data_IF_640509202059
#
_entry.id   IF_640509202059
#
_cell.length_a   1.000
_cell.length_b   1.000
_cell.length_c   1.000
_cell.angle_alpha   90.00
_cell.angle_beta   90.00
_cell.angle_gamma   90.00
#
_symmetry.space_group_name_H-M   'P 1'
#
loop_
_entity.id
_entity.type
_entity.pdbx_description
1 polymer ?
#
# COMPACT_ATOMS: atom_id res chain seq x y z
N UNK A 1 22.22 52.29 -13.57
CA UNK A 1 21.52 51.30 -12.05
C UNK A 1 20.19 51.32 -11.95
N UNK A 2 19.51 52.71 -11.33
CA UNK A 2 17.96 53.18 -11.81
C UNK A 2 16.61 52.39 -12.21
N UNK A 3 17.21 51.85 -13.62
CA UNK A 3 16.32 51.36 -14.64
C UNK A 3 16.42 49.67 -14.95
N UNK A 4 17.44 48.63 -14.20
CA UNK A 4 16.96 47.10 -14.24
C UNK A 4 16.19 47.08 -12.89
N UNK A 5 16.45 47.50 -11.96
CA UNK A 5 15.60 47.63 -10.35
C UNK A 5 13.96 47.83 -10.53
N UNK A 6 13.90 49.56 -11.02
CA UNK A 6 12.71 49.21 -11.76
C UNK A 6 11.54 48.35 -12.60
N UNK A 7 12.34 47.38 -13.22
CA UNK A 7 11.64 46.80 -14.37
C UNK A 7 11.63 45.28 -14.00
N UNK A 8 12.74 44.71 -12.76
CA UNK A 8 12.79 43.55 -12.18
C UNK A 8 11.56 43.40 -10.90
N UNK A 9 11.13 44.79 -10.08
CA UNK A 9 10.04 44.55 -9.44
C UNK A 9 8.62 44.71 -10.01
N UNK A 10 8.55 45.38 -11.19
CA UNK A 10 7.31 45.13 -11.97
C UNK A 10 6.89 43.49 -12.09
N UNK A 11 8.07 43.19 -12.77
CA UNK A 11 8.00 41.71 -13.03
C UNK A 11 7.54 40.63 -11.77
N UNK A 12 8.54 41.33 -10.80
CA UNK A 12 7.87 40.41 -9.58
C UNK A 12 6.28 40.74 -9.12
N UNK A 13 6.10 42.00 -9.47
CA UNK A 13 4.35 42.67 -8.46
C UNK A 13 3.29 41.72 -9.34
N UNK A 14 4.12 41.93 -10.81
CA UNK A 14 3.06 41.07 -11.81
C UNK A 14 2.92 39.75 -11.55
N UNK A 15 3.92 38.98 -11.17
CA UNK A 15 3.58 37.42 -11.34
C UNK A 15 3.32 37.13 -9.53
N UNK A 16 3.46 38.15 -8.74
CA UNK A 16 2.57 37.28 -7.72
C UNK A 16 1.21 37.87 -7.59
N UNK A 17 0.56 38.73 -8.02
CA UNK A 17 -0.86 39.01 -8.69
C UNK A 17 -1.32 37.90 -9.11
N UNK A 18 -0.58 37.25 -10.67
CA UNK A 18 -0.70 35.66 -11.02
C UNK A 18 -1.12 34.42 -9.64
N UNK A 19 0.09 34.60 -8.80
CA UNK A 19 0.39 33.89 -8.10
C UNK A 19 -0.85 33.72 -7.12
N UNK A 20 -1.37 35.20 -6.67
CA UNK A 20 -2.65 34.91 -5.91
C UNK A 20 -3.68 34.54 -6.85
N UNK A 21 -4.12 35.07 -8.02
CA UNK A 21 -5.13 34.60 -9.37
C UNK A 21 -5.40 32.88 -9.37
N UNK A 22 -4.37 32.21 -9.50
CA UNK A 22 -4.35 30.76 -9.65
C UNK A 22 -4.45 30.38 -8.45
N UNK A 23 -3.81 30.44 -7.10
CA UNK A 23 -3.50 29.87 -6.30
C UNK A 23 -4.53 30.61 -4.56
N UNK A 24 -5.21 31.08 -4.53
CA UNK A 24 -5.56 32.04 -3.64
C UNK A 24 -6.10 31.67 -2.10
N UNK A 25 -5.40 30.12 -1.92
CA UNK A 25 -4.84 29.38 -0.85
C UNK A 25 -3.63 29.37 0.02
N UNK A 26 -2.65 29.62 -1.09
CA UNK A 26 -1.21 29.99 -1.29
C UNK A 26 -1.02 31.31 0.10
N UNK A 27 0.03 30.81 1.27
CA UNK A 27 0.22 31.83 2.35
C UNK A 27 0.88 32.40 1.67
N UNK A 28 1.23 34.19 2.35
CA UNK A 28 1.81 35.12 1.98
C UNK A 28 3.54 34.32 1.74
N UNK A 29 4.31 33.71 2.74
CA UNK A 29 5.35 33.42 2.35
C UNK A 29 5.62 32.29 2.03
N UNK A 30 4.75 31.63 1.18
CA UNK A 30 5.29 30.62 0.01
C UNK A 30 4.83 31.06 -1.20
N UNK A 31 4.29 32.44 -1.45
CA UNK A 31 4.07 33.34 -2.33
C UNK A 31 5.81 33.52 -2.68
N UNK A 32 6.27 34.45 -1.34
CA UNK A 32 7.62 34.88 -1.31
C UNK A 32 8.55 33.87 -1.97
N UNK A 33 8.28 32.78 -1.50
CA UNK A 33 9.67 31.53 -1.84
C UNK A 33 9.58 31.62 -3.06
N UNK A 34 8.52 31.48 -3.62
CA UNK A 34 8.38 31.37 -5.56
C UNK A 34 8.89 31.89 -6.11
N UNK A 35 8.55 33.34 -5.72
CA UNK A 35 9.12 34.53 -6.42
C UNK A 35 10.42 35.20 -6.18
N UNK A 36 10.94 34.84 -5.24
CA UNK A 36 12.21 34.32 -4.98
C UNK A 36 13.52 33.83 -5.53
N UNK A 37 12.80 32.50 -5.56
CA UNK A 37 13.66 31.10 -6.34
C UNK A 37 13.38 31.63 -8.47
N UNK A 38 12.05 32.17 -8.55
CA UNK A 38 12.03 32.24 -10.42
C UNK A 38 13.00 33.46 -10.66
N UNK A 39 13.18 34.60 -9.52
CA UNK A 39 13.90 35.75 -10.63
C UNK A 39 15.51 35.79 -9.32
N UNK A 40 15.66 34.75 -9.09
CA UNK A 40 17.32 34.37 -8.26
C UNK A 40 17.71 35.77 -7.35
N UNK A 41 16.79 36.07 -6.61
CA UNK A 41 16.93 37.46 -6.13
C UNK A 41 17.49 36.91 -4.60
N UNK A 42 18.23 37.91 -3.75
CA UNK A 42 19.26 37.70 -3.04
C UNK A 42 18.58 38.49 -1.60
N UNK A 43 19.07 38.47 -0.24
CA UNK A 43 18.61 38.39 0.44
C UNK A 43 18.19 40.20 1.42
N UNK A 44 18.67 40.75 0.33
CA UNK A 44 18.71 42.59 0.44
C UNK A 44 17.27 42.91 -0.38
N UNK A 45 16.69 41.79 -1.32
CA UNK A 45 15.72 42.52 -2.50
C UNK A 45 14.31 41.67 -1.67
N UNK A 46 14.38 40.75 -0.86
CA UNK A 46 13.28 40.61 0.26
C UNK A 46 12.66 41.31 1.27
N UNK A 47 12.74 42.57 1.83
CA UNK A 47 11.95 43.60 2.18
C UNK A 47 10.96 43.96 1.40
N UNK A 48 11.85 44.05 -0.18
CA UNK A 48 10.78 44.91 -0.77
C UNK A 48 9.47 43.84 -1.51
N UNK A 49 10.21 42.72 -1.25
CA UNK A 49 8.99 41.28 -2.02
C UNK A 49 8.11 41.30 -0.56
N UNK A 50 8.65 41.32 0.58
CA UNK A 50 7.76 41.55 1.42
C UNK A 50 6.67 42.01 1.75
N UNK A 51 6.74 43.35 1.18
CA UNK A 51 6.01 44.63 1.37
C UNK A 51 5.06 44.52 -0.08
N UNK A 52 5.03 43.64 -1.08
CA UNK A 52 4.67 43.37 -2.35
C UNK A 52 3.95 42.06 -2.00
N UNK A 53 3.96 41.29 -1.09
CA UNK A 53 2.74 40.15 -0.68
C UNK A 53 1.84 39.98 0.27
N UNK A 54 2.33 41.32 1.84
CA UNK A 54 1.78 41.13 2.91
C UNK A 54 0.67 42.18 2.83
N UNK A 55 -0.89 41.34 2.67
CA UNK A 55 -2.03 42.12 2.51
C UNK A 55 -2.39 43.12 3.97
N UNK A 56 -1.55 42.52 5.12
CA UNK A 56 -1.72 43.24 6.07
C UNK A 56 -0.40 43.71 6.61
N UNK A 57 0.18 44.75 7.26
CA UNK A 57 1.54 45.02 7.64
C UNK A 57 1.92 44.22 9.13
N UNK A 58 2.49 43.37 8.44
CA UNK A 58 3.31 42.23 9.63
C UNK A 58 4.89 42.30 9.30
N UNK A 59 5.09 42.03 10.33
CA UNK A 59 6.48 41.91 10.70
C UNK A 59 8.02 41.58 9.99
N UNK A 60 8.88 42.80 9.80
CA UNK A 60 10.15 42.27 8.89
C UNK A 60 10.92 40.82 9.40
N UNK A 61 10.80 39.73 9.00
CA UNK A 61 11.48 38.91 9.04
C UNK A 61 13.00 38.97 9.37
N UNK A 62 13.79 38.77 10.25
CA UNK A 62 15.24 39.06 10.27
C UNK A 62 15.94 37.40 9.31
N UNK A 63 17.05 37.80 8.24
CA UNK A 63 17.44 36.76 7.59
C UNK A 63 17.86 35.45 8.16
N UNK A 64 17.90 35.01 9.36
CA UNK A 64 18.02 33.83 9.88
C UNK A 64 16.39 33.46 10.23
N UNK A 65 15.62 33.97 10.84
CA UNK A 65 14.42 32.99 10.15
C UNK A 65 14.03 32.98 8.69
N UNK A 66 14.05 33.50 7.49
CA UNK A 66 14.23 33.50 6.44
C UNK A 66 14.92 31.99 5.75
N UNK A 67 16.05 32.03 6.18
CA UNK A 67 16.76 30.87 5.54
C UNK A 67 15.85 29.46 6.14
N UNK A 68 15.26 29.79 7.08
CA UNK A 68 14.76 28.51 7.90
C UNK A 68 13.44 28.38 7.08
N UNK A 69 12.65 29.40 6.65
CA UNK A 69 11.24 29.60 6.04
C UNK A 69 11.57 28.65 4.54
N UNK A 70 12.91 29.34 4.41
CA UNK A 70 13.44 28.63 2.80
C UNK A 70 13.26 27.03 2.58
N UNK A 71 14.43 26.67 3.71
CA UNK A 71 14.35 24.86 3.70
C UNK A 71 13.28 24.62 3.85
N UNK A 72 11.96 25.76 4.70
CA UNK A 72 10.87 24.24 5.23
C UNK A 72 10.22 24.67 4.13
N UNK A 73 10.18 25.42 3.06
CA UNK A 73 9.10 25.58 1.94
C UNK A 73 9.82 24.45 0.83
N UNK A 74 11.27 24.64 0.36
CA UNK A 74 11.76 23.44 -0.38
C UNK A 74 11.53 21.41 -0.08
N UNK A 75 11.81 21.64 1.19
CA UNK A 75 11.13 20.62 1.90
C UNK A 75 10.12 20.26 1.66
N UNK A 76 9.20 20.75 2.12
CA UNK A 76 7.53 20.67 1.53
C UNK A 76 7.20 20.87 -0.03
N UNK A 77 7.50 21.70 -0.49
CA UNK A 77 7.61 21.90 -2.44
C UNK A 77 8.23 19.94 -2.53
N UNK A 78 9.40 19.50 -2.05
CA UNK A 78 9.75 18.35 -3.03
C UNK A 78 8.95 17.08 -2.43
N UNK A 79 7.97 17.46 -1.05
CA UNK A 79 7.04 16.45 -0.94
C UNK A 79 5.52 16.67 -0.87
N UNK A 80 5.36 17.24 -2.38
CA UNK A 80 3.91 18.05 -2.91
C UNK A 80 3.87 16.90 -4.43
N UNK A 81 2.63 16.18 -4.47
CA UNK A 81 2.06 15.65 -5.57
C UNK A 81 1.88 16.43 -6.58
N UNK A 82 2.20 16.33 -8.01
CA UNK A 82 1.63 17.47 -9.00
C UNK A 82 0.55 17.63 -9.46
N UNK A 83 -0.77 18.18 -9.14
CA UNK A 83 -2.22 17.84 -9.84
C UNK A 83 -1.90 17.97 -11.12
N UNK A 84 -0.89 18.24 -12.19
CA UNK A 84 -0.94 18.79 -13.56
C UNK A 84 0.84 18.22 -13.99
N UNK A 85 0.79 18.20 -15.25
CA UNK A 85 2.52 17.75 -16.00
C UNK A 85 3.10 19.03 -16.12
N UNK A 86 2.57 20.33 -15.65
CA UNK A 86 3.68 21.76 -15.60
C UNK A 86 4.34 21.35 -14.30
N UNK A 87 3.43 20.98 -13.31
CA UNK A 87 3.99 20.47 -11.98
C UNK A 87 4.66 19.59 -11.35
N UNK A 88 4.86 18.57 -12.54
CA UNK A 88 5.65 17.15 -12.21
C UNK A 88 7.12 17.76 -13.00
N UNK A 89 6.77 18.68 -13.67
CA UNK A 89 8.27 19.20 -14.83
C UNK A 89 9.21 19.95 -13.42
N UNK A 90 8.09 20.96 -12.70
CA UNK A 90 8.79 21.90 -11.69
C UNK A 90 8.94 21.03 -10.44
N UNK A 91 8.65 19.79 -10.11
CA UNK A 91 9.23 18.93 -9.25
C UNK A 91 10.86 18.52 -9.38
N UNK A 92 10.54 18.16 -11.38
CA UNK A 92 11.80 17.35 -11.71
C UNK A 92 13.40 18.35 -11.93
N UNK A 93 12.26 20.02 -11.73
CA UNK A 93 13.63 21.27 -11.87
C UNK A 93 13.99 20.95 -10.34
N UNK A 94 13.40 21.33 -9.32
CA UNK A 94 13.66 21.43 -8.04
C UNK A 94 14.64 20.50 -7.62
N UNK A 95 13.92 19.09 -7.82
CA UNK A 95 14.92 18.03 -7.53
C UNK A 95 16.31 18.35 -8.12
N UNK A 96 16.56 19.10 -9.69
CA UNK A 96 17.78 19.13 -10.18
C UNK A 96 18.20 19.92 -9.46
N UNK A 97 17.57 21.26 -8.93
CA UNK A 97 18.55 22.02 -8.22
C UNK A 97 18.91 21.29 -6.97
N UNK A 98 18.70 20.50 -6.35
CA UNK A 98 19.25 20.07 -5.22
C UNK A 98 20.39 19.51 -5.41
N UNK A 99 20.16 18.46 -6.39
CA UNK A 99 21.33 17.67 -7.08
C UNK A 99 22.59 18.53 -7.65
N UNK A 100 22.55 20.06 -8.02
CA UNK A 100 23.45 20.81 -8.54
C UNK A 100 23.81 21.40 -7.13
N UNK A 101 23.34 21.57 -6.06
CA UNK A 101 23.62 21.36 -4.79
C UNK A 101 24.19 20.92 -3.51
N UNK A 102 24.01 19.36 -4.18
CA UNK A 102 24.91 18.60 -3.69
C UNK A 102 26.50 18.36 -4.11
N UNK A 103 26.62 19.00 -5.66
CA UNK A 103 27.94 18.62 -6.30
C UNK A 103 28.61 20.17 -5.74
N UNK A 104 27.89 21.17 -5.44
CA UNK A 104 29.27 22.00 -4.75
C UNK A 104 29.14 21.82 -3.10
N UNK A 105 30.51 21.90 -2.78
CA UNK A 105 31.51 21.60 -1.67
C UNK A 105 31.19 23.01 -0.66
N UNK A 106 30.12 23.09 -0.44
CA UNK A 106 29.95 24.17 0.59
C UNK A 106 29.40 23.85 1.92
N UNK A 107 29.83 24.32 2.93
CA UNK A 107 28.98 24.11 4.21
C UNK A 107 27.96 24.72 4.18
N UNK A 108 27.30 25.27 3.94
CA UNK A 108 25.68 25.71 3.36
C UNK A 108 24.94 24.84 3.02
N UNK A 109 25.17 24.06 1.69
CA UNK A 109 25.00 22.93 0.95
C UNK A 109 24.47 21.73 1.70
N UNK A 110 25.74 21.46 2.83
CA UNK A 110 25.59 20.34 3.84
C UNK A 110 24.18 20.47 4.66
N UNK A 111 24.54 21.70 5.09
CA UNK A 111 23.21 22.11 6.08
C UNK A 111 21.57 22.06 5.80
N UNK A 112 21.57 22.45 4.57
CA UNK A 112 20.04 22.46 3.70
C UNK A 112 20.14 21.00 3.43
N UNK A 113 20.89 20.26 3.14
CA UNK A 113 20.78 18.61 2.79
C UNK A 113 19.98 17.67 4.02
N UNK A 114 20.76 17.90 5.62
CA UNK A 114 20.27 17.52 6.43
C UNK A 114 19.63 18.06 7.17
N UNK A 115 19.01 19.39 6.56
CA UNK A 115 17.87 19.66 7.26
C UNK A 115 16.45 19.14 6.14
N UNK A 116 16.74 18.88 4.95
CA UNK A 116 15.74 18.40 3.94
C UNK A 116 15.43 17.00 4.34
N UNK A 117 16.31 16.31 4.83
CA UNK A 117 16.22 15.01 5.49
C UNK A 117 15.91 14.60 6.45
N UNK A 118 15.86 15.48 7.51
CA UNK A 118 15.16 15.42 8.78
C UNK A 118 13.82 15.93 8.55
N UNK A 119 13.72 16.70 7.91
CA UNK A 119 11.92 17.48 7.64
C UNK A 119 11.18 15.78 6.65
N UNK A 120 12.02 15.22 5.13
CA UNK A 120 11.33 14.31 4.52
C UNK A 120 11.62 12.90 5.64
N UNK A 121 12.39 12.45 6.21
CA UNK A 121 12.51 11.30 7.21
C UNK A 121 11.20 11.69 8.52
N UNK A 122 11.13 12.59 9.06
CA UNK A 122 9.80 13.15 9.92
C UNK A 122 9.28 12.78 9.41
N UNK A 123 8.32 13.44 8.33
CA UNK A 123 6.99 13.14 7.51
C UNK A 123 7.14 12.06 6.95
N UNK A 124 7.74 10.91 6.33
CA UNK A 124 7.88 9.69 6.34
C UNK A 124 7.61 8.70 7.47
N UNK A 125 8.22 9.04 8.69
CA UNK A 125 8.37 8.67 10.59
C UNK A 125 6.77 8.71 10.78
N UNK A 126 6.27 9.89 10.79
CA UNK A 126 4.74 10.12 11.05
C UNK A 126 3.70 9.06 10.44
N UNK A 127 3.67 9.44 8.82
CA UNK A 127 2.68 8.90 8.10
C UNK A 127 2.99 6.88 8.81
N UNK A 128 4.25 6.81 8.64
CA UNK A 128 3.93 5.47 8.80
C UNK A 128 4.00 4.74 10.11
N UNK A 129 4.16 5.44 11.23
CA UNK A 129 3.68 5.30 12.49
C UNK A 129 1.87 5.32 12.24
N UNK A 130 1.35 6.31 12.02
CA UNK A 130 -0.69 6.04 11.77
C UNK A 130 -0.27 5.00 10.77
N UNK A 131 -0.44 4.81 9.79
CA UNK A 131 -0.34 3.20 8.92
C UNK A 131 -0.31 2.19 10.26
N UNK A 132 1.08 2.14 10.53
CA UNK A 132 1.30 0.93 11.42
C UNK A 132 0.46 0.68 12.48
N UNK A 133 -0.24 2.20 12.95
CA UNK A 133 -0.96 2.14 14.30
C UNK A 133 -2.22 2.18 13.64
N UNK A 134 -2.97 2.04 12.77
CA UNK A 134 -3.85 1.99 11.79
C UNK A 134 -4.26 0.31 11.54
N UNK A 135 -3.35 -0.56 11.07
CA UNK A 135 -3.50 -1.94 11.21
C UNK A 135 -2.98 -2.60 12.67
N UNK A 136 -2.24 -2.14 13.54
CA UNK A 136 -2.17 -2.83 14.94
C UNK A 136 -4.00 -2.78 15.60
N UNK A 137 -4.38 -1.22 15.49
CA UNK A 137 -6.01 -1.19 15.71
C UNK A 137 -6.96 -1.99 15.13
N UNK A 138 -6.94 -2.58 13.89
CA UNK A 138 -7.25 -3.73 13.19
C UNK A 138 -7.01 -4.82 14.13
N UNK A 139 -5.83 -5.29 14.56
CA UNK A 139 -5.75 -6.88 15.14
C UNK A 139 -6.41 -6.99 16.85
N UNK A 140 -6.40 -5.56 17.10
CA UNK A 140 -6.61 -5.04 18.74
C UNK A 140 -8.14 -5.19 18.41
N UNK A 141 -9.18 -4.57 17.80
CA UNK A 141 -10.22 -4.67 17.37
C UNK A 141 -10.89 -6.57 17.24
N UNK A 142 -10.35 -7.24 16.68
CA UNK A 142 -10.35 -8.53 16.49
C UNK A 142 -10.30 -9.23 17.66
N UNK A 143 -9.27 -9.22 18.50
CA UNK A 143 -9.06 -9.76 19.84
C UNK A 143 -10.03 -9.13 20.81
N UNK A 144 -10.43 -7.67 20.50
CA UNK A 144 -11.75 -7.18 21.49
C UNK A 144 -12.57 -7.98 20.83
N UNK A 145 -13.41 -8.49 19.98
CA UNK A 145 -14.45 -8.63 19.41
C UNK A 145 -14.69 -10.52 19.57
N UNK A 146 -13.42 -10.69 19.69
CA UNK A 146 -13.13 -12.14 20.12
C UNK A 146 -12.98 -12.50 21.66
N UNK A 147 -12.96 -11.69 22.35
CA UNK A 147 -13.31 -11.32 24.21
C UNK A 147 -14.65 -11.41 24.28
N UNK A 148 -15.41 -10.47 23.57
CA UNK A 148 -16.80 -10.05 23.87
C UNK A 148 -17.75 -11.37 23.36
N UNK A 149 -17.06 -12.22 22.84
CA UNK A 149 -17.94 -13.01 21.61
C UNK A 149 -18.14 -14.26 22.88
N UNK A 150 -16.78 -14.49 23.20
CA UNK A 150 -16.61 -15.72 24.09
C UNK A 150 -17.14 -15.44 25.52
N UNK A 151 -17.12 -14.02 25.57
CA UNK A 151 -17.70 -13.60 27.35
C UNK A 151 -19.21 -13.95 27.19
N UNK A 152 -19.83 -13.32 26.19
CA UNK A 152 -21.15 -13.02 25.77
C UNK A 152 -21.69 -14.77 25.65
N UNK A 153 -21.49 -15.71 24.81
CA UNK A 153 -21.52 -16.97 24.86
C UNK A 153 -21.43 -18.24 25.47
N UNK A 154 -20.50 -17.97 26.23
CA UNK A 154 -19.73 -18.35 27.49
C UNK A 154 -20.17 -18.56 28.74
N UNK A 155 -20.09 -16.53 28.92
CA UNK A 155 -20.58 -16.52 30.41
C UNK A 155 -21.61 -15.74 30.72
N UNK A 156 -22.72 -15.49 29.38
CA UNK A 156 -24.08 -15.04 29.81
C UNK A 156 -24.89 -15.90 29.06
N UNK A 157 -25.04 -17.09 28.05
CA UNK A 157 -25.34 -17.66 27.09
C UNK A 157 -25.70 -19.05 28.04
N UNK A 158 -24.53 -19.58 28.67
CA UNK A 158 -23.82 -20.41 29.20
C UNK A 158 -23.43 -22.00 28.49
N UNK A 159 -23.04 -21.53 27.26
CA UNK A 159 -22.70 -22.29 26.18
C UNK A 159 -21.21 -23.31 26.81
N UNK A 160 -20.77 -24.35 26.15
CA UNK A 160 -19.94 -24.87 26.60
C UNK A 160 -18.96 -24.54 25.76
N UNK A 161 -17.39 -24.37 25.90
CA UNK A 161 -16.53 -23.52 24.65
C UNK A 161 -16.48 -24.75 23.66
N UNK A 162 -16.86 -26.14 23.54
CA UNK A 162 -17.24 -27.05 22.07
C UNK A 162 -18.03 -26.48 21.92
N UNK A 163 -19.25 -26.33 22.47
CA UNK A 163 -20.49 -25.68 21.13
C UNK A 163 -19.87 -24.20 20.99
N UNK A 164 -19.22 -23.36 21.38
CA UNK A 164 -19.05 -22.56 20.64
C UNK A 164 -18.31 -22.49 19.84
N UNK A 165 -17.34 -23.38 19.61
CA UNK A 165 -16.23 -23.81 18.94
C UNK A 165 -16.99 -24.58 17.20
N UNK A 166 -17.92 -25.70 17.92
CA UNK A 166 -18.58 -26.03 16.81
C UNK A 166 -19.24 -24.87 16.15
N UNK A 167 -19.85 -24.11 16.74
CA UNK A 167 -20.71 -22.91 15.37
C UNK A 167 -20.06 -21.90 15.02
N UNK A 168 -18.86 -21.62 15.97
CA UNK A 168 -17.84 -20.86 14.73
C UNK A 168 -16.93 -21.70 13.84
N UNK A 169 -16.99 -22.21 13.56
CA UNK A 169 -16.29 -23.29 12.80
C UNK A 169 -17.41 -23.95 11.30
N UNK A 170 -18.63 -23.26 11.28
CA UNK A 170 -19.51 -23.82 10.36
C UNK A 170 -19.36 -23.05 9.70
N UNK A 171 -19.39 -23.17 8.58
CA UNK A 171 -19.09 -22.81 7.21
C UNK A 171 -19.35 -20.50 7.16
N UNK A 172 -20.98 -20.93 7.43
CA UNK A 172 -21.88 -19.85 7.32
C UNK A 172 -21.09 -18.74 8.10
N UNK A 173 -20.81 -19.58 9.11
CA UNK A 173 -20.97 -18.38 10.67
C UNK A 173 -19.31 -18.04 10.90
N UNK A 174 -18.86 -18.93 10.17
CA UNK A 174 -16.87 -18.82 9.59
C UNK A 174 -16.78 -17.37 8.88
N UNK A 175 -17.92 -17.49 7.82
CA UNK A 175 -17.33 -16.91 6.33
C UNK A 175 -17.85 -15.02 7.47
N UNK A 176 -19.59 -14.98 7.90
CA UNK A 176 -19.74 -14.19 8.32
C UNK A 176 -18.98 -13.45 9.50
N UNK A 177 -18.29 -14.18 9.96
CA UNK A 177 -17.51 -13.62 10.89
C UNK A 177 -16.30 -12.82 10.39
N UNK A 178 -15.57 -13.62 9.33
CA UNK A 178 -14.34 -12.97 8.68
C UNK A 178 -14.95 -11.63 8.17
N UNK A 179 -15.71 -11.94 7.26
CA UNK A 179 -16.28 -10.43 6.71
C UNK A 179 -16.37 -9.41 7.35
N UNK A 180 -17.16 -9.80 9.03
CA UNK A 180 -17.25 -8.72 9.44
C UNK A 180 -16.37 -8.46 10.08
N UNK A 181 -15.27 -8.91 10.85
CA UNK A 181 -13.58 -8.32 11.41
C UNK A 181 -12.70 -8.07 10.20
N UNK A 182 -13.26 -8.16 8.92
CA UNK A 182 -12.31 -7.08 7.89
C UNK A 182 -12.73 -5.70 7.97
N UNK A 183 -14.38 -5.73 7.69
CA UNK A 183 -14.98 -4.78 7.45
C UNK A 183 -14.95 -3.40 8.94
N UNK A 184 -15.19 -4.28 10.54
CA UNK A 184 -15.21 -3.44 11.40
C UNK A 184 -13.74 -3.69 11.68
N UNK A 185 -13.01 -4.24 11.37
CA UNK A 185 -11.43 -4.03 12.14
C UNK A 185 -10.58 -3.51 11.08
N UNK A 186 -10.77 -3.67 9.90
CA UNK A 186 -9.77 -3.48 8.75
C UNK A 186 -10.39 -2.20 8.29
N UNK A 187 -11.75 -2.06 7.50
CA UNK A 187 -11.87 -1.12 6.82
C UNK A 187 -12.43 0.07 7.43
N UNK A 188 -13.15 -0.17 8.72
CA UNK A 188 -13.19 1.24 9.65
C UNK A 188 -12.18 1.85 10.38
N UNK A 189 -11.00 1.50 10.81
CA UNK A 189 -9.86 2.04 11.09
C UNK A 189 -9.48 2.75 9.95
N UNK A 190 -9.66 2.99 8.77
CA UNK A 190 -8.63 3.29 7.88
C UNK A 190 -9.92 4.03 7.06
N UNK A 191 -11.26 3.97 7.49
CA UNK A 191 -11.88 5.00 7.14
C UNK A 191 -11.73 6.53 8.31
N UNK A 192 -12.19 6.24 9.10
CA UNK A 192 -11.43 7.02 9.92
C UNK A 192 -10.53 7.65 10.29
N UNK A 193 -9.64 7.05 9.59
CA UNK A 193 -7.70 7.81 9.02
C UNK A 193 -8.14 8.70 8.35
N UNK A 194 -9.01 8.45 6.60
CA UNK A 194 -9.30 8.88 6.07
C UNK A 194 -10.33 10.27 6.33
N UNK A 195 -11.13 10.07 6.93
CA UNK A 195 -11.79 11.21 7.81
C UNK A 195 -11.04 11.87 8.61
N UNK A 196 -10.81 11.77 9.53
CA UNK A 196 -9.75 12.70 10.63
C UNK A 196 -8.71 13.41 9.90
N UNK A 197 -8.01 12.97 8.65
CA UNK A 197 -6.99 13.66 8.32
C UNK A 197 -7.19 14.05 7.20
N UNK A 198 -8.93 14.25 7.02
CA UNK A 198 -9.03 14.89 5.40
C UNK A 198 -8.62 14.59 4.36
N UNK A 199 -8.26 13.73 4.04
CA UNK A 199 -7.65 12.91 2.66
C UNK A 199 -8.80 12.83 1.40
N UNK A 200 -8.51 13.46 0.49
CA UNK A 200 -9.66 13.44 -0.46
C UNK A 200 -9.53 12.22 -1.10
N UNK A 201 -11.25 11.24 -0.90
CA UNK A 201 -11.20 10.11 -1.25
C UNK A 201 -10.59 9.57 -3.16
N UNK A 202 -10.65 10.75 -4.05
CA UNK A 202 -10.54 10.20 -5.11
C UNK A 202 -9.35 10.09 -5.48
N UNK A 203 -8.25 10.54 -4.53
CA UNK A 203 -6.67 10.09 -4.71
C UNK A 203 -6.52 9.13 -3.86
N UNK A 204 -6.89 8.51 -2.87
CA UNK A 204 -7.05 7.42 -2.27
C UNK A 204 -7.70 6.15 -2.93
N UNK A 205 -8.10 6.22 -3.39
CA UNK A 205 -9.24 5.13 -4.43
C UNK A 205 -9.08 5.77 -5.96
N UNK A 206 -7.79 6.06 -6.63
CA UNK A 206 -8.01 6.31 -8.10
C UNK A 206 -8.79 5.35 -8.74
N UNK A 207 -9.29 6.13 -9.45
CA UNK A 207 -10.59 5.44 -10.48
C UNK A 207 -10.50 5.99 -11.88
N UNK A 208 -9.54 5.96 -12.29
CA UNK A 208 -9.52 6.77 -13.11
C UNK A 208 -9.42 5.56 -14.73
N UNK A 209 -10.18 5.91 -16.01
CA UNK A 209 -10.48 4.78 -16.85
C UNK A 209 -9.11 4.56 -17.34
N UNK A 210 -9.15 3.43 -17.74
CA UNK A 210 -8.36 2.76 -18.50
C UNK A 210 -8.20 2.82 -19.59
N UNK A 211 -6.71 2.87 -19.95
CA UNK A 211 -6.72 2.91 -22.07
C UNK A 211 -7.62 1.51 -22.16
N UNK A 212 -8.12 1.43 -23.26
CA UNK A 212 -8.39 0.24 -23.92
C UNK A 212 -7.94 -0.58 -24.03
N UNK A 213 -7.75 -1.94 -23.52
CA UNK A 213 -7.47 -2.98 -23.77
C UNK A 213 -5.90 -3.47 -22.89
N UNK A 214 -6.13 -2.18 -22.32
CA UNK A 214 -4.87 -2.42 -20.69
C UNK A 214 -5.07 -3.36 -19.61
N UNK A 215 -6.54 -3.67 -18.84
CA UNK A 215 -6.85 -4.43 -17.99
C UNK A 215 -6.29 -5.75 -18.68
N UNK A 216 -7.10 -6.28 -20.24
CA UNK A 216 -6.61 -7.90 -20.13
C UNK A 216 -5.67 -8.59 -19.52
N UNK A 217 -4.23 -7.33 -20.18
CA UNK A 217 -2.73 -7.96 -19.76
C UNK A 217 -2.77 -7.99 -18.24
N UNK A 218 -3.18 -6.52 -17.25
CA UNK A 218 -2.57 -6.30 -16.92
C UNK A 218 -3.34 -7.55 -15.60
N UNK A 219 -4.93 -8.29 -15.88
CA UNK A 219 -5.43 -9.32 -15.30
C UNK A 219 -4.56 -10.47 -15.25
N UNK A 220 -4.02 -10.70 -16.47
CA UNK A 220 -3.51 -12.37 -16.45
C UNK A 220 -1.99 -12.15 -16.16
N UNK A 221 -1.29 -10.98 -15.90
CA UNK A 221 -0.55 -10.84 -15.37
C UNK A 221 -0.71 -11.29 -13.66
N UNK A 222 -1.50 -10.26 -13.25
CA UNK A 222 -1.98 -10.74 -11.86
C UNK A 222 -2.22 -12.02 -11.32
N UNK A 223 -2.80 -12.88 -12.03
CA UNK A 223 -3.23 -14.03 -12.30
C UNK A 223 -2.04 -15.25 -12.42
N UNK A 224 -1.33 -14.81 -12.82
CA UNK A 224 -0.34 -15.20 -13.16
C UNK A 224 0.50 -15.52 -12.13
N UNK A 225 1.11 -14.68 -11.59
CA UNK A 225 1.88 -14.36 -10.39
C UNK A 225 1.34 -15.36 -8.97
N UNK A 226 -0.33 -15.21 -9.29
CA UNK A 226 -0.93 -16.01 -7.97
C UNK A 226 -0.76 -17.29 -8.00
N UNK A 227 -0.58 -17.62 -9.18
CA UNK A 227 -0.22 -19.18 -9.48
C UNK A 227 1.35 -20.00 -9.38
N UNK A 228 1.67 -18.68 -9.64
CA UNK A 228 3.26 -18.83 -8.86
C UNK A 228 3.55 -18.96 -7.19
N UNK A 229 2.89 -18.37 -6.95
CA UNK A 229 2.46 -18.03 -5.59
C UNK A 229 2.06 -19.40 -4.99
N UNK A 230 0.56 -19.97 -5.19
CA UNK A 230 -0.15 -21.14 -4.94
C UNK A 230 0.99 -22.55 -5.31
N UNK A 231 1.69 -22.47 -5.96
CA UNK A 231 2.36 -23.60 -6.69
C UNK A 231 4.11 -23.09 -5.72
N UNK A 232 3.87 -21.90 -5.32
CA UNK A 232 5.32 -21.88 -3.76
C UNK A 232 5.29 -22.60 -2.91
N UNK A 233 3.77 -22.15 -2.21
CA UNK A 233 3.18 -22.51 -1.11
C UNK A 233 3.07 -24.04 -0.89
N UNK A 234 2.44 -25.08 -1.92
CA UNK A 234 2.39 -26.39 -2.61
C UNK A 234 4.12 -26.86 -2.04
N UNK A 235 4.83 -26.25 -3.11
CA UNK A 235 5.80 -27.10 -2.82
C UNK A 235 6.31 -27.07 -1.54
N UNK A 236 6.72 -25.95 -0.68
CA UNK A 236 7.26 -26.01 0.67
C UNK A 236 6.37 -26.53 1.53
N UNK A 237 5.14 -26.52 1.35
CA UNK A 237 4.01 -27.65 2.43
C UNK A 237 4.03 -28.76 2.17
N UNK A 238 4.79 -29.38 1.31
CA UNK A 238 4.57 -30.68 0.66
C UNK A 238 6.56 -30.89 0.02
N UNK A 239 7.10 -31.24 1.13
CA UNK A 239 8.76 -31.66 0.52
C UNK A 239 8.84 -32.50 -0.13
N UNK A 240 7.62 -33.58 -0.12
CA UNK A 240 8.25 -34.76 -0.83
C UNK A 240 7.95 -35.37 -2.42
N UNK A 241 7.25 -34.35 -3.31
CA UNK A 241 8.04 -34.18 -4.67
C UNK A 241 6.29 -34.31 -5.38
N UNK A 242 6.55 -33.91 -6.94
CA UNK A 242 5.75 -33.50 -7.88
C UNK A 242 5.34 -35.21 -8.38
N UNK A 243 4.94 -36.04 -7.10
CA UNK A 243 4.27 -37.49 -7.10
C UNK A 243 3.72 -37.75 -6.15
N UNK A 244 2.15 -37.23 -6.52
CA UNK A 244 1.22 -37.58 -5.36
C UNK A 244 1.32 -36.25 -4.49
N UNK A 245 0.61 -34.92 -5.15
CA UNK A 245 0.14 -34.16 -4.05
C UNK A 245 -1.44 -34.66 -3.74
N UNK A 246 -1.19 -35.22 -2.40
CA UNK A 246 -2.37 -35.45 -1.73
C UNK A 246 -2.81 -33.58 -1.59
N UNK A 247 -3.65 -32.71 -2.51
CA UNK A 247 -4.45 -31.91 -2.14
C UNK A 247 -5.15 -32.16 -1.16
N UNK A 248 -4.59 -31.91 0.26
CA UNK A 248 -5.85 -32.04 1.12
C UNK A 248 -5.60 -30.34 0.93
N UNK A 249 -6.55 -29.73 0.33
CA UNK A 249 -7.39 -29.13 0.06
C UNK A 249 -7.75 -28.91 1.96
N UNK A 250 -7.62 -27.95 2.44
CA UNK A 250 -8.46 -27.75 3.68
C UNK A 250 -9.72 -26.89 2.97
N UNK A 251 -10.41 -28.07 2.86
CA UNK A 251 -11.55 -27.44 2.33
C UNK A 251 -12.66 -26.69 3.12
N UNK A 252 -12.33 -25.42 3.25
CA UNK A 252 -13.25 -24.55 3.49
C UNK A 252 -14.65 -24.98 2.95
N UNK A 253 -15.39 -25.80 4.06
CA UNK A 253 -16.60 -26.38 3.67
C UNK A 253 -17.43 -25.11 2.80
N UNK A 254 -17.65 -25.11 1.43
CA UNK A 254 -18.56 -24.00 0.95
C UNK A 254 -20.16 -24.73 1.14
N UNK A 255 -20.55 -24.59 2.02
CA UNK A 255 -21.61 -25.25 2.72
C UNK A 255 -22.56 -25.79 1.93
N UNK A 256 -22.97 -26.94 2.20
CA UNK A 256 -23.72 -27.88 1.75
C UNK A 256 -25.00 -27.85 0.47
N UNK A 257 -25.71 -26.73 0.66
CA UNK A 257 -26.64 -26.00 -0.39
C UNK A 257 -25.69 -24.42 -1.01
N UNK A 258 -26.17 -24.70 -2.25
CA UNK A 258 -26.06 -23.29 -3.11
C UNK A 258 -26.26 -21.85 -2.34
N UNK A 259 -27.26 -21.32 -1.82
CA UNK A 259 -27.22 -20.39 -0.96
C UNK A 259 -26.09 -20.40 0.18
N UNK A 260 -25.62 -21.32 1.18
CA UNK A 260 -24.45 -21.12 1.90
C UNK A 260 -23.23 -21.18 1.02
N UNK A 261 -23.39 -21.93 -0.14
CA UNK A 261 -21.69 -21.61 -1.36
C UNK A 261 -21.69 -20.53 -1.81
N UNK A 262 -22.98 -19.41 -1.89
CA UNK A 262 -22.89 -18.28 -2.37
C UNK A 262 -22.96 -16.88 -1.43
N UNK A 263 -23.34 -17.79 -0.47
CA UNK A 263 -22.76 -16.07 1.00
C UNK A 263 -21.72 -16.88 1.43
N UNK A 264 -20.91 -18.11 1.45
CA UNK A 264 -19.44 -18.06 2.08
C UNK A 264 -18.31 -17.21 0.69
N UNK A 265 -18.38 -17.70 -0.71
CA UNK A 265 -18.03 -17.09 -1.59
C UNK A 265 -18.12 -15.55 -1.60
N UNK A 266 -19.44 -14.97 -1.12
CA UNK A 266 -19.61 -13.56 -0.93
C UNK A 266 -18.76 -12.99 0.25
N UNK A 267 -18.34 -13.45 1.13
CA UNK A 267 -18.18 -13.28 2.54
C UNK A 267 -16.34 -13.13 2.61
N UNK A 268 -15.82 -14.43 2.15
CA UNK A 268 -14.44 -15.06 2.40
C UNK A 268 -13.85 -14.56 1.18
N UNK A 269 -15.12 -13.81 -0.50
CA UNK A 269 -14.52 -14.11 -1.94
C UNK A 269 -14.41 -12.20 -2.18
N UNK A 270 -15.43 -12.06 -2.41
CA UNK A 270 -15.92 -10.67 -2.50
C UNK A 270 -15.40 -9.61 -1.70
N UNK A 271 -16.26 -9.58 -0.58
CA UNK A 271 -15.49 -8.87 0.97
C UNK A 271 -14.18 -8.86 0.82
N UNK A 272 -13.35 -9.24 0.95
CA UNK A 272 -12.01 -9.45 1.54
C UNK A 272 -11.14 -8.78 0.38
N UNK A 273 -11.45 -9.76 -1.38
CA UNK A 273 -11.04 -8.50 -2.13
C UNK A 273 -10.61 -7.35 -2.50
N UNK A 274 -12.44 -6.59 -2.29
CA UNK A 274 -13.21 -5.41 -1.88
C UNK A 274 -11.96 -4.32 -0.75
N UNK A 275 -12.21 -5.13 0.07
CA UNK A 275 -11.52 -4.63 1.30
C UNK A 275 -9.85 -4.21 1.81
N UNK A 276 -9.61 -5.43 0.85
CA UNK A 276 -7.73 -5.13 0.66
C UNK A 276 -7.12 -4.36 -0.18
N UNK A 277 -7.89 -4.74 -1.50
CA UNK A 277 -7.53 -3.79 -2.35
C UNK A 277 -7.62 -2.62 -2.11
N UNK A 278 -8.85 -2.31 -1.25
CA UNK A 278 -9.03 -0.45 -1.05
C UNK A 278 -8.12 -0.53 0.14
N UNK A 279 -7.71 -1.30 1.53
CA UNK A 279 -6.68 -0.30 1.84
C UNK A 279 -5.18 -0.59 1.80
N UNK A 280 -5.17 -1.89 0.91
CA UNK A 280 -3.49 -1.91 0.82
C UNK A 280 -2.84 -1.11 -0.35
N UNK A 281 -3.54 -1.44 -1.59
CA UNK A 281 -3.31 -0.78 -3.13
C UNK A 281 -4.23 0.78 -3.02
N UNK A 282 -5.26 0.73 -2.22
CA UNK A 282 -5.61 2.05 -2.28
C UNK A 282 -5.15 3.17 -1.19
N UNK A 283 -5.76 2.98 0.23
CA UNK A 283 -5.44 4.00 0.65
C UNK A 283 -3.70 4.02 1.43
N UNK A 284 -3.37 2.90 1.78
CA UNK A 284 -2.01 2.55 2.51
C UNK A 284 -1.04 3.35 1.06
N UNK A 285 -1.17 2.45 0.19
CA UNK A 285 -0.18 2.82 -0.90
C UNK A 285 -0.41 4.40 -1.32
N UNK A 286 -1.12 5.17 -1.40
CA UNK A 286 -1.23 6.43 -1.73
C UNK A 286 -1.00 7.98 -0.65
N UNK A 287 -0.77 6.86 0.28
CA UNK A 287 -0.80 7.89 1.91
C UNK A 287 0.79 7.76 1.77
N UNK A 288 1.30 6.33 1.99
CA UNK A 288 2.98 6.04 1.66
C UNK A 288 3.57 7.20 0.21
N UNK A 289 2.81 7.04 -0.71
CA UNK A 289 3.33 7.83 -1.91
C UNK A 289 3.65 9.23 -1.81
N UNK A 290 2.77 9.61 -1.22
CA UNK A 290 2.71 11.67 -1.08
C UNK A 290 3.70 11.79 -0.20
N UNK A 291 4.23 11.23 0.60
CA UNK A 291 5.16 11.29 1.26
C UNK A 291 6.84 10.70 1.22
N UNK A 292 7.00 10.06 0.58
CA UNK A 292 7.59 8.58 0.38
C UNK A 292 7.83 8.60 -1.13
N UNK A 293 6.86 8.54 -1.71
CA UNK A 293 7.50 8.50 -3.77
C UNK A 293 7.16 6.90 -3.84
N UNK A 294 6.95 6.66 -5.16
CA UNK A 294 6.38 5.82 -5.77
C UNK A 294 6.82 4.39 -5.43
N UNK A 295 8.48 4.07 -5.34
CA UNK A 295 9.05 3.12 -4.77
C UNK A 295 9.30 2.41 -3.61
N UNK A 296 9.22 3.47 -2.87
CA UNK A 296 9.07 3.36 -0.95
C UNK A 296 7.51 2.92 -0.85
N UNK A 297 6.88 3.50 -1.26
CA UNK A 297 5.88 3.39 -0.91
C UNK A 297 4.81 1.87 -1.53
N UNK A 298 5.46 1.65 -2.56
CA UNK A 298 5.26 0.21 -3.17
C UNK A 298 5.80 -1.15 -2.09
N UNK A 299 6.86 -0.90 -2.02
CA UNK A 299 7.79 -1.94 -1.09
C UNK A 299 6.97 -1.99 0.56
N UNK A 300 6.79 -1.07 0.94
CA UNK A 300 6.52 -0.88 2.53
C UNK A 300 4.73 -1.30 2.46
N UNK A 301 4.45 -1.06 1.44
CA UNK A 301 2.71 -1.31 1.36
C UNK A 301 2.68 -3.11 1.16
N UNK A 302 3.52 -3.63 0.19
CA UNK A 302 3.74 -4.70 0.00
C UNK A 302 4.18 -5.64 1.51
N UNK A 303 5.22 -5.27 2.02
CA UNK A 303 5.75 -5.53 3.76
C UNK A 303 4.49 -5.42 4.53
N UNK A 304 3.68 -4.67 4.55
CA UNK A 304 2.10 -4.71 5.42
C UNK A 304 1.60 -5.12 4.92
N UNK A 305 1.31 -5.77 4.22
CA UNK A 305 0.13 -6.68 3.59
C UNK A 305 0.60 -7.98 4.05
N UNK A 306 2.04 -8.11 3.49
CA UNK A 306 2.57 -9.89 4.11
C UNK A 306 2.55 -9.62 5.36
N UNK A 307 3.04 -9.10 6.08
CA UNK A 307 2.31 -9.18 7.62
C UNK A 307 1.25 -9.85 8.41
N UNK A 308 -0.04 -9.28 7.08
CA UNK A 308 -0.93 -9.65 8.14
C UNK A 308 -1.43 -10.86 7.56
N UNK A 309 -0.83 -11.57 6.67
CA UNK A 309 -1.02 -12.82 6.10
C UNK A 309 -1.19 -14.13 7.19
N UNK A 310 0.22 -13.77 8.50
CA UNK A 310 0.28 -14.49 9.80
C UNK A 310 0.80 -15.86 9.51
N UNK A 311 1.07 -16.58 7.90
CA UNK A 311 1.36 -17.78 7.84
C UNK A 311 2.95 -16.84 6.97
N UNK A 312 3.65 -17.64 7.91
CA UNK A 312 6.03 -17.66 7.07
C UNK A 312 5.29 -18.46 5.81
N UNK A 313 4.96 -19.71 5.28
CA UNK A 313 4.85 -19.60 3.91
C UNK A 313 3.84 -18.77 2.65
N UNK A 314 3.40 -18.39 3.43
CA UNK A 314 2.36 -17.55 1.97
C UNK A 314 3.28 -15.71 2.36
N UNK A 315 3.84 -15.45 3.15
CA UNK A 315 4.55 -14.22 3.69
C UNK A 315 4.97 -13.80 2.05
N UNK A 316 5.93 -14.69 1.66
CA UNK A 316 6.47 -14.12 0.22
C UNK A 316 5.77 -13.75 -0.92
N UNK A 317 4.64 -14.82 -0.95
CA UNK A 317 4.18 -14.90 -1.94
C UNK A 317 3.04 -13.74 -1.99
N UNK A 318 2.88 -13.44 -1.04
CA UNK A 318 1.68 -12.32 -0.52
C UNK A 318 2.30 -11.18 -0.74
N UNK A 319 3.81 -10.94 -0.15
CA UNK A 319 4.04 -9.42 -0.54
C UNK A 319 4.78 -9.35 -2.33
N UNK A 320 5.02 -10.45 -3.08
CA UNK A 320 4.83 -10.06 -4.32
C UNK A 320 3.79 -9.97 -5.07
N UNK A 321 2.64 -10.71 -4.68
CA UNK A 321 1.28 -10.79 -4.81
C UNK A 321 0.78 -8.65 -4.80
N UNK A 322 1.11 -8.70 -3.59
CA UNK A 322 0.69 -7.29 -3.34
C UNK A 322 1.40 -6.32 -4.31
N UNK A 323 2.94 -6.32 -4.25
CA UNK A 323 4.08 -5.36 -5.07
C UNK A 323 3.17 -5.60 -6.48
N UNK A 324 2.90 -6.72 -7.37
CA UNK A 324 2.89 -6.40 -8.97
C UNK A 324 1.41 -5.30 -8.13
N UNK A 325 0.30 -5.69 -7.96
CA UNK A 325 -1.08 -5.04 -7.47
C UNK A 325 -0.70 -3.65 -7.40
N UNK A 326 0.07 -3.08 -6.25
CA UNK A 326 0.35 -1.77 -6.70
C UNK A 326 0.66 -1.23 -7.14
N UNK A 327 2.16 -1.72 -7.90
CA UNK A 327 2.68 -1.49 -9.18
C UNK A 327 1.31 -1.04 -10.52
N UNK A 328 0.68 -2.26 -10.69
CA UNK A 328 -0.41 -2.15 -11.90
C UNK A 328 -1.17 -0.96 -11.29
N UNK A 329 -1.50 -0.52 -9.78
CA UNK A 329 -2.65 0.41 -9.46
C UNK A 329 -1.83 1.54 -10.10
N UNK A 330 -0.28 2.04 -9.28
CA UNK A 330 0.49 3.06 -9.93
C UNK A 330 0.50 3.40 -11.18
N UNK A 331 1.15 2.28 -12.19
CA UNK A 331 1.09 2.25 -13.50
C UNK A 331 -0.30 3.27 -14.37
N UNK A 332 -1.60 2.10 -13.75
CA UNK A 332 -2.60 2.46 -14.30
C UNK A 332 -3.27 3.71 -14.17
N UNK A 333 -3.06 4.19 -12.83
CA UNK A 333 -3.83 5.15 -12.21
C UNK A 333 -4.96 4.71 -11.92
N UNK A 334 -5.12 3.45 -11.62
CA UNK A 334 -6.71 2.76 -11.23
C UNK A 334 -6.65 1.54 -10.43
N UNK A 335 -7.30 1.59 -9.09
CA UNK A 335 -7.64 0.34 -8.45
C UNK A 335 -8.22 -0.70 -8.97
N UNK A 336 -9.03 -0.56 -10.23
CA UNK A 336 -9.45 -1.40 -11.01
C UNK A 336 -8.99 -2.48 -11.73
N UNK A 337 -7.90 -2.69 -11.71
CA UNK A 337 -7.17 -4.01 -12.06
C UNK A 337 -6.91 -4.80 -10.97
N UNK A 338 -6.22 -4.38 -9.57
CA UNK A 338 -6.22 -4.81 -8.16
C UNK A 338 -7.68 -5.55 -7.81
N UNK A 339 -8.23 -4.93 -7.68
CA UNK A 339 -9.45 -5.27 -7.34
C UNK A 339 -10.29 -6.36 -8.51
N UNK A 340 -10.02 -6.43 -9.72
CA UNK A 340 -10.54 -7.19 -10.87
C UNK A 340 -9.61 -8.51 -10.58
N UNK A 341 -8.22 -8.42 -10.15
CA UNK A 341 -7.35 -10.06 -10.04
C UNK A 341 -7.72 -10.46 -9.33
N UNK A 342 -7.70 -9.89 -7.57
CA UNK A 342 -8.54 -10.81 -6.44
C UNK A 342 -9.75 -11.32 -6.75
N UNK A 343 -10.32 -10.52 -7.33
CA UNK A 343 -11.76 -10.91 -7.51
C UNK A 343 -12.10 -12.16 -8.11
N UNK A 344 -11.48 -12.37 -9.38
CA UNK A 344 -11.21 -13.25 -9.61
C UNK A 344 -10.30 -14.69 -9.61
N UNK A 345 -9.11 -14.77 -8.90
CA UNK A 345 -8.19 -15.49 -7.79
C UNK A 345 -9.66 -16.43 -7.14
N UNK A 346 -9.83 -15.50 -6.00
CA UNK A 346 -10.90 -15.95 -5.16
C UNK A 346 -12.14 -16.76 -6.51
N UNK A 347 -12.53 -16.23 -6.64
CA UNK A 347 -13.27 -16.76 -7.88
C UNK A 347 -13.06 -18.37 -8.59
N UNK A 348 -11.82 -18.24 -9.01
CA UNK A 348 -10.86 -19.57 -9.31
C UNK A 348 -11.29 -20.54 -7.85
N UNK A 349 -10.51 -20.06 -6.90
CA UNK A 349 -10.19 -20.70 -5.95
C UNK A 349 -11.42 -21.43 -5.45
N UNK A 350 -12.48 -20.58 -5.49
CA UNK A 350 -13.93 -21.00 -4.64
C UNK A 350 -14.31 -22.05 -6.09
N UNK A 351 -14.55 -22.08 -7.34
CA UNK A 351 -15.00 -22.68 -8.56
C UNK A 351 -14.20 -23.95 -8.64
N UNK A 352 -12.84 -24.06 -8.33
CA UNK A 352 -11.91 -25.55 -7.80
C UNK A 352 -12.26 -26.05 -6.80
N UNK A 353 -12.17 -25.44 -5.90
CA UNK A 353 -13.14 -26.04 -4.46
C UNK A 353 -14.63 -27.12 -4.75
N UNK A 354 -15.01 -26.05 -5.24
CA UNK A 354 -16.35 -26.81 -5.40
C UNK A 354 -16.48 -27.82 -6.58
N UNK A 355 -16.08 -27.75 -7.17
CA UNK A 355 -15.51 -28.76 -8.16
C UNK A 355 -15.33 -29.60 -7.74
N UNK A 356 -14.35 -29.88 -6.69
CA UNK A 356 -13.60 -30.94 -5.88
C UNK A 356 -14.45 -31.20 -5.10
N UNK A 357 -15.68 -30.97 -4.32
CA UNK A 357 -16.71 -31.55 -3.56
C UNK A 357 -17.72 -32.12 -4.28
N UNK A 358 -17.81 -31.60 -5.65
CA UNK A 358 -18.83 -32.03 -6.75
C UNK A 358 -18.13 -33.41 -7.47
N UNK A 359 -17.42 -33.38 -7.71
CA UNK A 359 -16.81 -34.84 -8.44
C UNK A 359 -16.33 -36.13 -7.93
N UNK A 360 -16.08 -35.86 -5.99
CA UNK A 360 -16.00 -36.56 -5.26
C UNK A 360 -14.41 -37.72 -6.07
N UNK A 361 -13.52 -36.86 -6.80
CA UNK A 361 -12.25 -37.73 -7.45
C UNK A 361 -11.51 -36.39 -7.04
N UNK A 362 -11.02 -36.34 -6.26
CA UNK A 362 -9.18 -35.54 -5.82
C UNK A 362 -8.21 -35.21 -6.33
N UNK A 363 -8.14 -36.38 -7.52
CA UNK A 363 -6.78 -36.13 -8.19
C UNK A 363 -7.30 -35.45 -9.54
N UNK A 364 -8.73 -35.94 -10.00
CA UNK A 364 -9.16 -35.22 -11.35
C UNK A 364 -9.37 -33.75 -10.97
N UNK A 365 -9.54 -33.52 -9.92
CA UNK A 365 -9.44 -32.21 -9.34
C UNK A 365 -8.27 -31.18 -9.72
N UNK A 366 -7.28 -31.72 -8.74
CA UNK A 366 -6.13 -31.39 -8.85
C UNK A 366 -5.22 -31.69 -10.24
N UNK A 367 -5.52 -32.37 -11.38
CA UNK A 367 -5.35 -32.08 -12.98
C UNK A 367 -5.91 -30.91 -13.16
N UNK A 368 -7.52 -31.05 -13.46
CA UNK A 368 -7.95 -30.03 -13.78
C UNK A 368 -7.19 -28.38 -13.40
N UNK A 369 -7.25 -28.36 -12.08
CA UNK A 369 -6.37 -27.55 -11.13
C UNK A 369 -5.18 -26.97 -11.76
N UNK A 370 -4.14 -27.75 -12.25
CA UNK A 370 -2.59 -27.72 -12.40
C UNK A 370 -2.45 -27.36 -13.98
N UNK A 371 -3.69 -27.64 -14.89
CA UNK A 371 -4.34 -27.11 -16.17
C UNK A 371 -4.58 -25.99 -16.46
N UNK A 372 -5.18 -25.35 -15.43
CA UNK A 372 -6.12 -23.96 -15.29
C UNK A 372 -4.92 -23.30 -14.92
N UNK A 373 -3.99 -23.50 -13.76
CA UNK A 373 -2.78 -22.78 -13.83
C UNK A 373 -1.64 -22.65 -14.90
N UNK A 374 -1.30 -23.89 -15.66
CA UNK A 374 -0.24 -23.90 -16.72
C UNK A 374 -1.03 -22.78 -17.47
N UNK A 375 -2.64 -22.84 -18.06
CA UNK A 375 -2.90 -21.94 -19.15
C UNK A 375 -2.96 -20.41 -18.66
N UNK A 376 -2.94 -20.31 -17.26
CA UNK A 376 -2.64 -18.80 -16.30
C UNK A 376 -1.80 -18.52 -17.02
N UNK A 377 -0.65 -19.43 -16.32
CA UNK A 377 0.68 -18.94 -16.47
C UNK A 377 1.32 -18.27 -17.76
N UNK A 378 1.03 -19.67 -19.18
CA UNK A 378 1.29 -18.80 -20.45
C UNK A 378 0.64 -18.07 -20.53
N UNK A 379 -0.62 -17.50 -20.43
CA UNK A 379 -1.43 -16.42 -20.70
C UNK A 379 -0.85 -15.08 -20.09
N UNK A 380 -0.31 -15.22 -18.95
CA UNK A 380 0.55 -14.02 -18.24
C UNK A 380 2.23 -13.81 -18.76
N UNK A 381 2.74 -14.83 -18.83
CA UNK A 381 3.77 -14.98 -20.26
C UNK A 381 3.58 -14.04 -21.06
N UNK A 382 2.34 -13.99 -22.00
CA UNK A 382 2.10 -13.48 -23.26
C UNK A 382 2.00 -12.09 -22.94
N UNK A 383 1.17 -11.45 -21.75
CA UNK A 383 0.86 -10.35 -21.32
C UNK A 383 1.76 -9.52 -20.79
N UNK A 384 2.90 -9.87 -20.30
CA UNK A 384 3.62 -9.27 -19.69
C UNK A 384 4.31 -8.86 -21.29
N UNK A 385 5.03 -10.04 -22.63
CA UNK A 385 5.40 -9.75 -23.71
C UNK A 385 4.87 -8.35 -24.51
N UNK A 386 3.18 -8.50 -23.95
CA UNK A 386 2.24 -7.43 -24.76
C UNK A 386 2.50 -6.02 -24.12
N UNK A 387 2.61 -6.39 -22.62
CA UNK A 387 2.51 -5.26 -22.10
C UNK A 387 4.18 -4.47 -22.75
N UNK A 388 5.31 -4.93 -22.68
CA UNK A 388 6.43 -4.39 -23.05
C UNK A 388 6.33 -4.10 -24.42
N UNK A 389 5.75 -4.78 -25.27
CA UNK A 389 5.47 -4.47 -26.51
C UNK A 389 4.76 -2.67 -26.91
N UNK A 390 3.74 -2.90 -26.02
CA UNK A 390 3.17 -1.36 -25.68
C UNK A 390 3.46 -0.42 -24.88
N UNK A 391 4.02 -0.74 -24.06
CA UNK A 391 4.78 0.27 -23.24
C UNK A 391 6.38 -0.15 -22.82
N UNK A 392 7.30 0.75 -23.44
CA UNK A 392 8.58 0.21 -23.60
C UNK A 392 9.08 0.45 -22.06
N UNK A 393 8.35 1.43 -21.62
CA UNK A 393 8.76 1.91 -20.17
C UNK A 393 7.93 1.22 -19.37
N UNK A 394 7.29 0.35 -19.35
CA UNK A 394 6.52 -0.53 -18.21
C UNK A 394 7.30 -0.61 -17.12
N UNK A 395 8.41 -1.13 -17.01
CA UNK A 395 9.15 -1.57 -15.61
C UNK A 395 9.86 0.22 -15.19
N UNK A 396 9.97 1.18 -15.92
CA UNK A 396 10.09 2.28 -15.36
C UNK A 396 9.82 3.18 -14.18
N UNK A 397 9.83 2.26 -13.24
CA UNK A 397 9.37 3.57 -11.92
C UNK A 397 10.11 4.96 -12.02
N UNK A 398 9.32 5.83 -11.55
CA UNK A 398 9.84 7.30 -11.45
C UNK A 398 10.88 7.65 -10.37
N UNK A 399 11.98 8.27 -10.17
CA UNK A 399 12.89 7.57 -8.88
C UNK A 399 12.55 8.26 -7.67
N UNK A 400 12.30 7.92 -6.58
CA UNK A 400 11.95 8.30 -5.15
C UNK A 400 13.01 9.36 -4.97
N UNK A 401 12.53 10.26 -3.83
CA UNK A 401 13.46 11.60 -4.13
C UNK A 401 14.83 11.49 -3.65
N UNK A 402 15.62 12.38 -4.05
CA UNK A 402 17.38 12.15 -4.31
C UNK A 402 18.11 12.11 -2.63
N UNK A 403 16.84 12.95 -1.80
CA UNK A 403 17.72 13.42 -0.23
C UNK A 403 17.88 11.53 0.34
N UNK A 404 16.88 10.60 0.39
CA UNK A 404 16.80 9.71 1.17
C UNK A 404 16.96 8.40 0.14
N UNK A 405 17.84 7.53 0.30
CA UNK A 405 17.85 6.48 -0.22
C UNK A 405 16.65 5.12 0.04
N UNK A 406 16.13 4.26 -0.78
CA UNK A 406 15.23 3.47 -0.32
C UNK A 406 15.35 2.70 0.74
N UNK A 407 15.98 2.57 1.10
CA UNK A 407 16.88 1.61 2.27
C UNK A 407 16.55 2.68 3.60
N UNK A 408 17.21 4.04 3.62
CA UNK A 408 16.71 4.77 4.51
C UNK A 408 15.29 4.96 5.38
N UNK A 409 14.88 5.51 3.84
CA UNK A 409 12.91 5.02 3.86
C UNK A 409 12.68 3.81 4.47
N UNK A 410 12.72 2.74 4.20
CA UNK A 410 12.16 1.50 4.65
C UNK A 410 13.04 1.46 6.27
N UNK A 411 14.13 1.69 6.47
CA UNK A 411 15.01 1.76 7.89
C UNK A 411 13.75 2.46 8.82
N UNK A 412 14.05 3.85 8.64
CA UNK A 412 12.78 4.94 9.20
C UNK A 412 11.73 4.21 9.34
N UNK A 413 10.57 3.71 8.36
CA UNK A 413 9.40 3.02 8.84
C UNK A 413 9.56 1.92 9.46
N UNK A 414 10.29 0.99 9.04
CA UNK A 414 10.34 -0.37 10.15
C UNK A 414 10.68 -0.74 11.09
N UNK A 415 11.67 0.96 11.48
CA UNK A 415 12.23 1.07 12.88
C UNK A 415 10.66 1.79 14.17
N UNK A 416 10.01 1.92 13.44
CA UNK A 416 8.62 2.54 13.88
C UNK A 416 8.14 1.58 15.09
N UNK A 417 7.69 1.94 16.47
CA UNK A 417 7.42 1.28 17.23
C UNK A 417 5.82 0.06 16.67
N UNK A 418 5.21 1.22 16.00
CA UNK A 418 3.66 0.31 15.44
C UNK A 418 4.18 -0.96 14.35
N UNK A 419 4.88 -0.63 13.66
CA UNK A 419 5.53 -1.34 12.76
C UNK A 419 6.31 -2.38 13.26
N UNK A 420 6.82 -2.41 14.36
CA UNK A 420 7.95 -3.79 14.92
C UNK A 420 6.85 -4.56 15.67
N UNK A 421 5.37 -3.66 16.37
CA UNK A 421 4.81 -4.71 16.99
C UNK A 421 4.09 -5.82 15.87
N UNK A 422 3.67 -4.94 15.07
CA UNK A 422 3.07 -5.53 13.52
C UNK A 422 3.85 -6.88 13.32
N UNK A 423 5.43 -6.59 13.41
CA UNK A 423 6.41 -7.21 12.70
C UNK A 423 6.24 -8.78 14.30
N UNK A 424 6.42 -8.18 14.77
CA UNK A 424 6.36 -9.00 16.35
C UNK A 424 5.10 -10.03 16.37
N UNK A 425 3.72 -9.53 16.43
CA UNK A 425 2.98 -10.07 16.24
C UNK A 425 2.53 -11.45 15.31
N UNK A 426 3.33 -10.75 13.83
CA UNK A 426 2.74 -11.63 12.47
C UNK A 426 4.29 -12.78 12.92
N UNK A 427 5.39 -12.39 13.82
CA UNK A 427 6.46 -13.57 14.18
C UNK A 427 5.71 -14.79 14.51
N UNK A 428 5.18 -13.70 15.96
CA UNK A 428 4.30 -14.94 16.98
C UNK A 428 3.59 -15.91 16.29
N UNK A 429 2.57 -15.29 15.58
CA UNK A 429 1.06 -15.79 15.21
C UNK A 429 1.65 -17.07 13.76
N UNK A 430 3.01 -16.51 13.24
CA UNK A 430 3.65 -17.65 11.71
C UNK A 430 4.29 -18.46 12.87
N UNK A 431 5.14 -18.55 14.09
CA UNK A 431 5.92 -19.22 14.67
C UNK A 431 4.60 -20.48 15.30
N UNK A 432 3.23 -20.01 15.56
CA UNK A 432 2.39 -21.04 16.35
C UNK A 432 1.75 -21.87 15.47
N UNK A 433 1.95 -20.97 13.83
CA UNK A 433 1.07 -21.96 13.06
C UNK A 433 2.27 -23.19 12.59
N UNK A 434 3.51 -22.77 12.46
CA UNK A 434 4.51 -23.82 12.43
C UNK A 434 4.53 -24.80 12.99
N UNK A 435 4.37 -24.66 14.61
CA UNK A 435 4.15 -25.64 15.32
C UNK A 435 3.11 -26.16 15.24
N UNK A 436 1.94 -25.80 15.17
CA UNK A 436 0.79 -26.69 14.84
C UNK A 436 0.92 -27.27 13.82
N UNK A 437 1.58 -26.89 12.44
CA UNK A 437 2.25 -27.90 11.34
C UNK A 437 3.06 -29.21 11.91
N UNK A 438 3.67 -28.94 12.34
CA UNK A 438 4.87 -29.84 13.43
C UNK A 438 3.97 -30.90 14.32
N UNK A 439 3.13 -30.79 14.62
CA UNK A 439 2.54 -31.11 15.91
C UNK A 439 1.17 -32.34 15.00
N UNK A 440 0.49 -31.54 13.66
CA UNK A 440 0.08 -32.68 12.22
C UNK A 440 1.12 -33.53 12.02
N UNK A 441 2.42 -33.18 11.28
CA UNK A 441 3.09 -34.14 10.89
C UNK A 441 3.51 -35.28 11.58
N UNK A 442 3.58 -34.84 13.02
CA UNK A 442 4.28 -35.98 13.55
C UNK A 442 2.87 -37.10 14.24
N UNK A 443 1.92 -36.58 14.12
CA UNK A 443 0.27 -37.62 14.42
C UNK A 443 0.45 -38.07 13.08
N UNK A 444 0.43 -37.03 11.66
CA UNK A 444 0.45 -38.39 10.37
C UNK A 444 1.54 -39.51 10.01
N UNK A 445 2.69 -39.34 10.87
CA UNK A 445 3.93 -40.08 10.69
C UNK A 445 3.55 -41.43 11.53
N UNK A 446 2.75 -40.78 12.92
CA UNK A 446 2.96 -42.11 13.93
C UNK A 446 1.99 -42.85 13.40
N UNK A 447 0.96 -42.34 12.48
CA UNK A 447 -0.23 -43.27 11.69
C UNK A 447 0.71 -44.30 10.61
N UNK A 448 1.69 -43.37 10.07
CA UNK A 448 2.11 -44.16 8.87
C UNK A 448 3.32 -44.84 9.40
N UNK A 449 3.48 -44.76 10.88
CA UNK A 449 4.92 -45.78 11.25
C UNK A 449 4.78 -46.56 12.60
N UNK A 450 3.08 -46.50 12.88
CA UNK A 450 2.54 -47.30 14.00
C UNK A 450 1.78 -48.33 13.65
N UNK A 451 2.47 -49.61 13.12
CA UNK A 451 1.92 -50.99 13.47
C UNK A 451 1.43 -51.71 14.50
#
# INVERSE_FOLDING_TARGET
MNNRYSQISNAVRDRVIQIRSESPWMEDYEIEAIVCTEFNLDALDVSDIHALTSSSGGTVLHTGQYNAIKSDAIGKFAAYEPVNKGAAQRRDNATRALYTLTEQNDSRSAAILSRARSTIGGNIRKESSHVGFSLLLFIVIEVIISVILVFFTVGVMGWSVDELYASITQPRSMALLHAGMLLIGLAFPMLAYIYIHKLPLNEMVPLHNLRKGELGPMVWMGLALMMVDGCFVNYVTHPGGLRGANYSFDVVSFGSNLGDAMLTFFCLGVVPALIESFVFNGVILQVLRRRGGDTFALFMSSILFALLTTNFVEMPGAMLTSMLLGYLTIFSGSLVPAVVVRLLERLLFFGVTQLGFSAGNSELVGYVDSAISVIIMVGGLLAVAKMLKRFPEFFVLKRSDPCLSLAEKLKISISRWSVVLLMLYSLVFSIIQLFDLDQILSNASTVMYGG
#
